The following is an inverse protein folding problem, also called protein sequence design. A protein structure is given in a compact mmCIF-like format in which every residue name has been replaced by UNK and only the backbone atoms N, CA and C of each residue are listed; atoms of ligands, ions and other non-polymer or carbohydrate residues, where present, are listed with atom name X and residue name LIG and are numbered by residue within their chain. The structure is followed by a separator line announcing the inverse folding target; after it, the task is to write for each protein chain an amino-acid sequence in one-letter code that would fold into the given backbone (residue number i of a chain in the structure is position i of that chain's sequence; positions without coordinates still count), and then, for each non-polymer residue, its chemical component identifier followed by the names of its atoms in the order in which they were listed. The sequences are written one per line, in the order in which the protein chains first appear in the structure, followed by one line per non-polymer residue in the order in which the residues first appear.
data_IF_682245248103
#
_entry.id   IF_682245248103
#
_cell.length_a   1.000
_cell.length_b   1.000
_cell.length_c   1.000
_cell.angle_alpha   90.00
_cell.angle_beta   90.00
_cell.angle_gamma   90.00
#
_symmetry.space_group_name_H-M   'P 1'
#
loop_
_entity.id
_entity.type
_entity.pdbx_description
1 polymer ?
#
# COMPACT_ATOMS: atom_id res chain seq x y z
N UNK A 1 -12.10 -10.69 12.90
CA UNK A 1 -11.30 -11.55 13.98
C UNK A 1 -10.24 -11.28 13.60
N UNK A 2 -8.98 -10.65 13.69
CA UNK A 2 -7.71 -10.22 14.10
C UNK A 2 -7.21 -11.84 14.47
N UNK A 3 -6.64 -12.92 13.46
CA UNK A 3 -5.46 -14.09 14.12
C UNK A 3 -4.56 -13.23 14.27
N UNK A 4 -3.89 -13.15 15.63
CA UNK A 4 -2.35 -12.83 16.12
C UNK A 4 -1.65 -13.94 15.69
N UNK A 5 -1.25 -13.63 14.42
CA UNK A 5 -0.09 -14.99 14.47
C UNK A 5 1.04 -14.56 15.01
N UNK A 6 0.91 -15.75 15.46
CA UNK A 6 2.18 -15.99 16.64
C UNK A 6 3.63 -15.95 15.70
N UNK A 7 3.55 -14.85 15.68
CA UNK A 7 5.31 -14.67 14.67
C UNK A 7 6.48 -14.25 15.96
N UNK A 8 7.32 -15.55 15.85
CA UNK A 8 8.22 -15.85 17.20
C UNK A 8 9.30 -14.33 16.45
N UNK A 9 10.62 -14.32 17.20
CA UNK A 9 11.49 -13.24 17.14
C UNK A 9 12.27 -13.34 15.90
N UNK A 10 12.49 -14.46 15.23
CA UNK A 10 13.01 -14.60 13.94
C UNK A 10 12.33 -14.29 12.83
N UNK A 11 10.97 -14.92 13.30
CA UNK A 11 9.93 -14.27 11.52
C UNK A 11 10.35 -12.53 11.70
N UNK A 12 9.97 -11.99 12.91
CA UNK A 12 10.05 -10.45 12.79
C UNK A 12 11.41 -10.11 12.39
N UNK A 13 12.14 -10.47 12.76
CA UNK A 13 13.90 -10.01 11.92
C UNK A 13 13.89 -10.34 11.19
N UNK A 14 13.12 -11.19 10.06
CA UNK A 14 13.46 -12.30 8.64
C UNK A 14 12.29 -10.55 7.94
N UNK A 15 11.08 -10.33 8.68
CA UNK A 15 10.62 -9.35 7.83
C UNK A 15 11.25 -7.77 8.03
N UNK A 16 11.83 -7.50 9.45
CA UNK A 16 12.37 -6.10 9.32
C UNK A 16 13.61 -6.24 8.22
N UNK A 17 14.86 -7.29 7.92
CA UNK A 17 15.41 -7.09 7.36
C UNK A 17 15.05 -6.86 5.88
N UNK A 18 13.62 -7.50 4.77
CA UNK A 18 13.18 -7.60 3.56
C UNK A 18 12.56 -6.28 3.67
N UNK A 19 11.75 -5.72 4.83
CA UNK A 19 10.95 -4.71 4.87
C UNK A 19 12.12 -3.55 4.61
N UNK A 20 13.14 -3.37 5.02
CA UNK A 20 14.22 -2.49 4.36
C UNK A 20 15.10 -2.73 3.18
N UNK A 21 15.14 -3.91 2.72
CA UNK A 21 15.68 -4.08 1.70
C UNK A 21 15.35 -5.90 0.82
N UNK A 22 14.59 -5.63 0.11
CA UNK A 22 14.08 -7.06 -0.68
C UNK A 22 14.86 -7.53 -1.05
N UNK A 23 15.92 -7.04 -1.67
CA UNK A 23 17.10 -8.02 -2.43
C UNK A 23 17.44 -8.95 -1.49
N UNK A 24 17.83 -8.27 -0.41
CA UNK A 24 18.70 -9.82 0.40
C UNK A 24 18.49 -11.04 0.22
N UNK A 25 19.19 -11.32 0.38
CA UNK A 25 19.60 -13.08 -0.30
C UNK A 25 18.77 -14.15 1.11
N UNK A 26 18.14 -15.35 0.72
CA UNK A 26 18.26 -15.95 2.18
C UNK A 26 19.51 -16.27 2.75
N UNK A 27 20.44 -17.03 2.17
CA UNK A 27 21.94 -16.42 2.46
C UNK A 27 22.60 -15.52 3.53
N UNK A 28 22.16 -14.22 3.02
CA UNK A 28 22.82 -12.97 3.86
C UNK A 28 22.12 -13.33 4.79
N UNK A 29 20.54 -13.53 4.94
CA UNK A 29 19.68 -13.17 6.20
C UNK A 29 19.97 -14.44 7.43
N UNK A 30 20.27 -15.60 6.44
CA UNK A 30 20.72 -16.83 7.58
C UNK A 30 21.82 -16.54 7.94
N UNK A 31 23.19 -15.61 7.48
CA UNK A 31 24.28 -15.29 7.94
C UNK A 31 23.90 -14.13 8.84
N UNK A 32 23.11 -13.24 9.08
CA UNK A 32 22.89 -12.27 9.14
C UNK A 32 22.38 -12.87 10.86
N UNK A 33 21.25 -13.64 11.03
CA UNK A 33 20.68 -14.45 12.28
C UNK A 33 21.14 -15.63 12.97
N UNK A 34 22.06 -15.58 12.01
CA UNK A 34 23.05 -17.11 12.49
C UNK A 34 22.17 -17.92 13.06
N UNK A 35 21.73 -18.61 11.40
CA UNK A 35 20.71 -19.48 11.31
C UNK A 35 21.20 -20.38 10.10
N UNK A 36 20.53 -21.41 9.58
CA UNK A 36 20.48 -22.42 8.59
C UNK A 36 20.05 -21.55 7.38
N UNK A 37 20.42 -21.76 6.25
CA UNK A 37 19.44 -21.45 4.71
C UNK A 37 17.99 -22.14 4.63
N UNK A 38 18.26 -23.30 4.97
CA UNK A 38 16.59 -24.22 5.41
C UNK A 38 15.96 -23.44 6.40
N UNK A 39 16.41 -22.84 7.46
CA UNK A 39 15.67 -22.38 8.70
C UNK A 39 14.98 -21.00 7.78
N UNK A 40 15.71 -20.36 6.75
CA UNK A 40 15.09 -18.93 6.72
C UNK A 40 13.99 -19.26 5.16
N UNK A 41 14.51 -20.25 4.26
CA UNK A 41 13.41 -20.59 3.52
C UNK A 41 11.99 -21.38 3.90
N UNK A 42 11.92 -21.95 5.32
CA UNK A 42 11.18 -22.65 5.67
C UNK A 42 10.26 -21.71 6.48
N UNK A 43 10.52 -20.71 6.87
CA UNK A 43 10.08 -19.64 7.64
C UNK A 43 9.21 -18.67 6.83
N UNK A 44 10.08 -18.39 5.53
CA UNK A 44 9.56 -17.54 4.28
C UNK A 44 8.22 -18.22 3.56
N UNK A 45 8.44 -19.07 3.37
CA UNK A 45 6.86 -20.06 3.17
C UNK A 45 5.78 -20.17 3.99
N UNK A 46 6.11 -20.05 5.27
CA UNK A 46 5.20 -20.17 6.53
C UNK A 46 4.76 -18.67 6.15
N UNK A 47 5.10 -17.80 6.47
CA UNK A 47 5.06 -16.05 6.57
C UNK A 47 3.95 -15.87 5.05
N UNK A 48 4.39 -16.15 3.92
CA UNK A 48 3.67 -16.38 2.58
C UNK A 48 1.87 -16.90 2.81
N UNK A 49 2.28 -18.25 3.41
CA UNK A 49 1.09 -19.55 3.42
C UNK A 49 -0.11 -18.59 4.45
N UNK A 50 0.61 -17.87 5.89
CA UNK A 50 -0.60 -17.35 6.53
C UNK A 50 -0.72 -15.87 5.93
N UNK A 51 -0.04 -15.37 4.85
CA UNK A 51 -0.44 -13.91 4.49
C UNK A 51 0.11 -12.74 5.35
N UNK A 52 0.97 -13.12 5.65
CA UNK A 52 1.94 -11.76 6.46
C UNK A 52 3.03 -11.75 5.68
N UNK A 53 3.44 -12.45 4.54
CA UNK A 53 3.87 -11.57 3.29
C UNK A 53 3.25 -12.16 2.57
N UNK A 54 2.58 -10.49 1.72
CA UNK A 54 1.16 -10.54 0.76
C UNK A 54 2.19 -10.28 -0.52
N UNK A 55 3.38 -9.89 -0.80
CA UNK A 55 3.79 -9.71 -2.01
C UNK A 55 5.27 -8.97 -1.68
N UNK A 56 6.31 -9.11 -3.05
CA UNK A 56 7.28 -7.78 -3.06
C UNK A 56 7.39 -7.10 -4.08
N UNK A 57 7.39 -5.84 -3.85
CA UNK A 57 6.87 -4.75 -5.28
C UNK A 57 8.28 -4.64 -5.00
N UNK A 58 9.11 -3.63 -6.63
CA UNK A 58 9.87 -2.69 -6.76
C UNK A 58 8.89 -1.45 -6.94
N UNK A 59 9.62 -1.01 -5.69
CA UNK A 59 9.02 0.68 -6.14
C UNK A 59 9.96 1.87 -6.75
N UNK A 60 9.67 2.21 -8.11
CA UNK A 60 9.93 2.97 -8.91
C UNK A 60 9.62 4.42 -8.64
N UNK A 61 10.52 5.55 -8.78
CA UNK A 61 10.48 6.37 -8.94
C UNK A 61 9.49 6.82 -10.28
N UNK A 62 8.32 7.69 -9.56
CA UNK A 62 7.16 7.50 -10.83
C UNK A 62 7.80 9.07 -11.64
N UNK A 63 8.27 9.91 -10.77
CA UNK A 63 8.51 11.05 -11.76
C UNK A 63 9.81 11.11 -13.05
N UNK A 64 10.50 10.17 -12.41
CA UNK A 64 11.05 9.42 -13.50
C UNK A 64 10.96 8.91 -14.77
N UNK A 65 9.89 8.70 -14.29
CA UNK A 65 9.09 7.46 -15.25
C UNK A 65 8.18 8.63 -16.27
N UNK A 66 7.80 10.33 -16.01
CA UNK A 66 7.54 10.69 -16.66
C UNK A 66 6.07 10.99 -15.60
N UNK A 67 5.63 10.34 -14.89
CA UNK A 67 4.81 10.96 -13.65
C UNK A 67 4.30 11.88 -12.87
N UNK A 68 4.46 12.81 -13.12
CA UNK A 68 4.63 14.36 -12.24
C UNK A 68 3.90 14.90 -11.49
N UNK A 69 3.02 14.21 -11.31
CA UNK A 69 1.52 14.22 -10.39
C UNK A 69 1.37 13.16 -9.52
N UNK A 70 1.47 13.72 -8.41
CA UNK A 70 0.86 12.71 -7.25
C UNK A 70 -0.30 13.51 -6.42
N UNK A 71 -1.74 12.76 -6.63
CA UNK A 71 -2.53 13.88 -6.26
C UNK A 71 -3.57 12.39 -5.22
N UNK A 72 -4.01 12.92 -3.99
CA UNK A 72 -4.83 12.01 -3.23
C UNK A 72 -6.66 12.91 -3.68
N UNK A 73 -7.53 12.06 -4.03
CA UNK A 73 -8.95 12.22 -4.24
C UNK A 73 -9.88 12.03 -2.64
N UNK A 74 -10.22 12.63 -2.15
CA UNK A 74 -11.39 12.25 -1.14
C UNK A 74 -12.51 12.40 -2.07
N UNK A 75 -13.00 10.77 -1.86
CA UNK A 75 -14.38 10.71 -2.75
C UNK A 75 -15.46 10.78 -1.79
N UNK A 76 -16.81 11.70 -1.91
CA UNK A 76 -18.16 11.36 -1.09
C UNK A 76 -18.94 9.97 -1.99
N UNK A 77 -19.31 9.02 -0.94
CA UNK A 77 -20.27 8.58 -2.17
C UNK A 77 -22.09 8.84 -1.43
N UNK A 78 -22.72 8.37 -2.80
CA UNK A 78 -23.99 8.78 -2.83
C UNK A 78 -25.19 7.89 -1.88
N UNK A 79 -25.65 8.41 -1.33
CA UNK A 79 -26.93 7.63 -0.12
C UNK A 79 -27.09 5.83 -0.49
N UNK A 80 -27.14 5.01 0.00
CA UNK A 80 -27.58 3.90 -0.96
C UNK A 80 -26.44 3.43 -1.81
N UNK A 81 -25.25 3.97 -2.06
CA UNK A 81 -24.07 3.32 -2.75
C UNK A 81 -23.68 1.98 -2.72
N UNK A 82 -23.41 1.06 -3.92
CA UNK A 82 -22.62 0.07 -3.73
C UNK A 82 -21.46 0.20 -3.97
N UNK A 83 -20.63 0.25 -2.80
CA UNK A 83 -19.39 0.50 -2.56
C UNK A 83 -18.03 -0.62 -3.33
N UNK A 84 -18.79 -1.74 -3.79
CA UNK A 84 -17.90 -2.47 -3.85
C UNK A 84 -17.88 -2.41 -5.80
N UNK A 85 -19.14 -1.72 -6.29
CA UNK A 85 -18.96 -1.76 -7.54
C UNK A 85 -18.71 -0.41 -7.81
N UNK A 86 -17.97 0.92 -6.72
CA UNK A 86 -17.31 1.21 -7.21
C UNK A 86 -15.68 1.53 -7.18
N UNK A 87 -15.63 0.36 -6.32
CA UNK A 87 -14.08 -0.04 -6.08
C UNK A 87 -13.75 -0.94 -7.08
N UNK A 88 -14.08 -1.53 -8.00
CA UNK A 88 -14.43 -2.03 -8.78
C UNK A 88 -13.99 -1.35 -10.34
N UNK A 89 -15.26 -0.01 -10.51
CA UNK A 89 -15.23 1.00 -11.68
C UNK A 89 -13.19 1.33 -11.25
N UNK A 90 -12.92 2.07 -9.99
CA UNK A 90 -11.73 2.39 -10.00
C UNK A 90 -10.50 1.01 -10.30
N UNK A 91 -10.94 0.00 -9.97
CA UNK A 91 -9.66 -0.71 -10.59
C UNK A 91 -9.59 -1.05 -12.11
N UNK A 92 -10.55 -0.39 -12.86
CA UNK A 92 -10.03 -0.03 -14.49
C UNK A 92 -9.63 1.17 -14.41
N UNK A 93 -9.03 1.94 -13.90
CA UNK A 93 -8.20 3.31 -14.18
C UNK A 93 -7.17 3.13 -13.86
N UNK A 94 -6.11 2.66 -14.79
CA UNK A 94 -4.59 2.12 -14.07
C UNK A 94 -3.89 3.46 -13.56
N UNK A 95 -4.08 4.41 -13.29
CA UNK A 95 -3.93 5.55 -12.75
C UNK A 95 -4.40 5.62 -11.18
N UNK A 96 -5.21 5.07 -10.71
CA UNK A 96 -5.62 4.59 -9.83
C UNK A 96 -4.07 3.50 -8.78
N UNK A 97 -3.33 4.30 -7.93
CA UNK A 97 -2.47 3.11 -7.38
C UNK A 97 -3.18 2.59 -5.86
N UNK A 98 -3.76 3.20 -5.22
CA UNK A 98 -4.53 3.01 -3.90
C UNK A 98 -5.66 3.35 -4.21
N UNK A 99 -6.85 2.55 -3.24
CA UNK A 99 -8.20 3.46 -2.64
C UNK A 99 -8.77 2.67 -1.25
N UNK A 100 -8.44 3.79 -0.34
CA UNK A 100 -9.03 3.10 1.10
C UNK A 100 -9.99 3.64 1.54
N UNK A 101 -11.04 2.98 2.08
CA UNK A 101 -12.53 3.41 2.30
C UNK A 101 -12.06 3.81 3.75
N UNK A 102 -12.37 5.13 4.02
CA UNK A 102 -12.18 5.55 5.26
C UNK A 102 -13.55 6.11 6.62
N UNK A 103 -12.86 6.78 7.59
CA UNK A 103 -13.99 7.19 8.53
C UNK A 103 -14.12 8.64 8.37
N UNK A 104 -15.36 9.02 8.54
CA UNK A 104 -15.28 10.85 8.74
C UNK A 104 -15.87 11.37 7.22
N UNK A 105 -14.96 12.42 6.46
CA UNK A 105 -15.73 12.93 5.86
C UNK A 105 -15.70 12.84 4.31
N UNK A 106 -14.55 11.49 3.94
CA UNK A 106 -14.88 10.99 2.71
C UNK A 106 -15.25 9.51 3.14
N UNK A 107 -16.31 9.02 2.31
CA UNK A 107 -16.40 7.68 1.81
C UNK A 107 -15.26 6.61 1.38
N UNK A 108 -13.83 7.37 0.84
CA UNK A 108 -12.49 6.85 0.28
C UNK A 108 -11.75 7.83 -0.01
N UNK A 109 -10.41 7.61 0.00
CA UNK A 109 -9.01 8.23 0.01
C UNK A 109 -8.87 7.50 -1.46
N UNK A 110 -8.65 8.57 -2.76
CA UNK A 110 -7.61 7.36 -3.68
C UNK A 110 -6.60 8.04 -3.82
N UNK A 111 -5.62 7.32 -3.94
CA UNK A 111 -4.47 8.25 -4.72
C UNK A 111 -4.63 7.96 -6.26
N UNK A 112 -4.30 8.78 -6.99
CA UNK A 112 -3.50 8.91 -8.34
C UNK A 112 -2.03 9.45 -8.53
N UNK A 113 -1.44 8.65 -9.42
CA UNK A 113 -0.55 9.14 -10.56
C UNK A 113 -0.76 9.43 -11.90
N UNK A 114 -0.45 10.96 -11.78
CA UNK A 114 -0.37 11.04 -13.47
C UNK A 114 0.46 12.08 -14.05
N UNK A 115 0.64 12.09 -15.38
CA UNK A 115 1.92 12.54 -16.17
C UNK A 115 1.68 14.18 -15.73
N UNK A 116 1.15 15.00 -15.83
CA UNK A 116 0.67 16.50 -15.40
C UNK A 116 -0.42 16.73 -15.08
N UNK A 117 -0.99 18.29 -15.12
CA UNK A 117 -1.82 18.33 -14.61
C UNK A 117 -3.59 18.36 -15.56
N UNK A 118 -3.02 18.49 -17.17
CA UNK A 118 -4.14 17.75 -17.95
C UNK A 118 -4.25 16.39 -18.26
N UNK A 119 -3.35 15.67 -17.78
CA UNK A 119 -4.05 13.95 -17.56
C UNK A 119 -4.80 14.06 -16.33
N UNK A 120 -4.64 14.80 -15.03
CA UNK A 120 -5.68 14.96 -13.85
C UNK A 120 -6.58 15.11 -13.73
N UNK A 121 -7.07 16.20 -14.71
CA UNK A 121 -8.35 16.90 -14.97
C UNK A 121 -8.94 15.90 -15.52
N UNK A 122 -8.39 14.98 -16.71
CA UNK A 122 -9.08 13.76 -18.07
C UNK A 122 -9.22 12.66 -16.77
N UNK A 123 -8.67 12.43 -16.00
CA UNK A 123 -9.06 11.17 -14.67
C UNK A 123 -10.57 12.04 -14.06
N UNK A 124 -9.88 12.90 -13.42
CA UNK A 124 -10.96 13.07 -12.94
C UNK A 124 -11.96 13.52 -13.23
N UNK A 125 -12.27 14.33 -14.34
CA UNK A 125 -13.64 14.67 -14.85
C UNK A 125 -14.01 13.89 -15.79
N UNK A 126 -13.34 13.20 -16.49
CA UNK A 126 -13.48 12.01 -17.54
C UNK A 126 -13.89 10.95 -17.23
N UNK A 127 -13.03 9.99 -15.89
CA UNK A 127 -13.43 8.68 -15.08
C UNK A 127 -14.31 8.72 -13.74
N UNK A 128 -13.63 9.12 -13.05
CA UNK A 128 -13.99 9.48 -11.30
C UNK A 128 -15.38 10.11 -11.31
N UNK A 129 -15.49 11.36 -11.52
CA UNK A 129 -16.75 11.97 -11.48
C UNK A 129 -18.00 11.14 -12.02
N UNK A 130 -18.00 10.76 -13.28
CA UNK A 130 -18.78 9.88 -13.95
C UNK A 130 -18.95 8.22 -13.37
N UNK A 131 -18.30 8.04 -12.07
CA UNK A 131 -18.54 6.70 -11.96
C UNK A 131 -19.75 6.63 -10.98
N UNK A 132 -21.09 5.47 -11.26
CA UNK A 132 -22.39 5.88 -10.55
C UNK A 132 -22.05 5.75 -8.72
N UNK A 133 -22.58 6.27 -8.05
CA UNK A 133 -22.29 6.42 -6.61
C UNK A 133 -21.29 7.30 -6.21
N UNK A 134 -21.07 8.27 -6.80
CA UNK A 134 -20.02 9.34 -6.55
C UNK A 134 -20.42 10.66 -6.40
N UNK A 135 -20.84 10.65 -5.06
CA UNK A 135 -21.78 12.47 -4.95
C UNK A 135 -20.56 13.73 -5.32
N UNK A 136 -19.61 13.75 -4.62
CA UNK A 136 -18.78 14.99 -4.74
C UNK A 136 -17.01 14.10 -4.36
N UNK A 137 -16.09 15.00 -4.61
CA UNK A 137 -14.71 14.82 -5.00
C UNK A 137 -14.24 16.03 -4.84
N UNK A 138 -12.77 16.36 -3.49
CA UNK A 138 -11.91 17.18 -3.52
C UNK A 138 -10.51 16.36 -3.69
N UNK A 139 -9.46 17.43 -4.30
CA UNK A 139 -8.44 16.68 -4.85
C UNK A 139 -7.62 17.30 -4.21
N UNK A 140 -7.03 16.92 -3.73
CA UNK A 140 -4.96 17.39 -3.37
C UNK A 140 -3.69 17.04 -4.03
N UNK A 141 -3.22 18.09 -4.28
CA UNK A 141 -2.15 17.29 -5.14
C UNK A 141 -0.88 17.40 -4.12
N UNK A 142 -0.02 16.35 -3.85
CA UNK A 142 0.69 16.20 -3.20
C UNK A 142 2.15 17.32 -4.15
N UNK A 143 2.54 17.95 -3.07
CA UNK A 143 3.95 18.64 -3.31
C UNK A 143 5.01 18.22 -3.06
N UNK A 144 5.27 17.50 -2.16
CA UNK A 144 6.37 16.92 -2.15
C UNK A 144 6.13 15.57 -1.50
N UNK A 145 6.69 14.08 -1.40
CA UNK A 145 6.59 13.19 0.07
C UNK A 145 7.43 13.49 1.00
N UNK A 146 7.22 13.99 2.19
CA UNK A 146 8.06 14.31 3.15
C UNK A 146 8.85 12.80 3.77
N UNK A 147 7.80 11.71 3.79
CA UNK A 147 8.00 10.67 4.41
C UNK A 147 7.61 9.13 3.50
N UNK A 148 7.73 8.03 3.21
CA UNK A 148 6.97 7.21 2.87
C UNK A 148 8.27 5.99 3.05
N UNK A 149 7.91 5.10 3.94
CA UNK A 149 8.16 3.35 4.71
C UNK A 149 7.53 2.64 5.02
N UNK A 150 7.76 1.67 5.40
CA UNK A 150 7.12 0.15 5.91
C UNK A 150 7.16 0.34 7.22
N UNK A 151 6.66 0.45 8.19
CA UNK A 151 6.70 -0.08 9.77
C UNK A 151 7.78 -0.91 10.02
N UNK A 152 8.20 -0.71 10.99
CA UNK A 152 9.45 -1.23 11.55
C UNK A 152 8.75 -2.33 12.80
N UNK A 153 8.48 -3.53 12.11
CA UNK A 153 8.11 -4.36 13.22
C UNK A 153 8.86 -4.65 14.54
N UNK A 154 9.88 -4.52 14.29
CA UNK A 154 10.93 -4.53 15.61
C UNK A 154 10.76 -3.44 16.97
N UNK A 155 10.44 -2.32 16.07
CA UNK A 155 10.57 -0.86 16.92
C UNK A 155 9.38 -1.15 17.86
N UNK A 156 7.61 -1.10 16.91
CA UNK A 156 6.72 -0.95 17.44
C UNK A 156 6.29 -2.55 18.76
N UNK A 157 7.04 -3.04 18.32
CA UNK A 157 7.11 -4.42 19.08
C UNK A 157 7.60 -4.32 20.52
N UNK A 158 8.79 -3.73 20.58
CA UNK A 158 9.09 -2.84 21.48
C UNK A 158 8.16 -1.95 22.49
N UNK A 159 7.89 -1.09 21.99
CA UNK A 159 6.77 -0.49 22.62
C UNK A 159 5.61 -1.27 23.27
N UNK A 160 5.53 -1.66 24.41
CA UNK A 160 4.60 -2.32 24.54
C UNK A 160 3.27 -2.04 25.14
N UNK A 161 2.99 -0.43 25.18
CA UNK A 161 2.20 0.48 25.62
C UNK A 161 0.72 0.92 24.59
N UNK A 162 0.54 -0.27 24.16
CA UNK A 162 -0.53 -0.21 23.34
C UNK A 162 -1.83 -1.30 23.28
#
# INVERSE_FOLDING_TARGET
MNKDHDLDRIDKQILSILMKDANSTYAEIASQLEVSGGTIHVRMKKLEQIGVIKAMHLIADHTKLGFEIKAFVGVSFSEGTDYKAVIEAFRKIPEITSVNLTTGRFSAIVQLICKNNFHXKNILHGKIINIKGIANTETLISLDEGLSRQIDVIEIXKNKDY
#
